data_IF_199185295956
#
_entry.id   IF_199185295956
#
_cell.length_a   1.000
_cell.length_b   1.000
_cell.length_c   1.000
_cell.angle_alpha   90.00
_cell.angle_beta   90.00
_cell.angle_gamma   90.00
#
_symmetry.space_group_name_H-M   'P 1'
#
loop_
_entity.id
_entity.type
_entity.pdbx_description
1 polymer ?
#
# COMPACT_ATOMS: atom_id res chain seq x y z
N UNK A 1 -5.50 -12.58 -16.94
CA UNK A 1 -4.41 -11.36 -16.01
C UNK A 1 -4.27 -12.10 -14.59
N UNK A 2 -3.07 -11.89 -14.39
CA UNK A 2 -2.96 -12.22 -12.97
C UNK A 2 -3.44 -10.93 -12.29
N UNK A 3 -3.79 -11.48 -10.74
CA UNK A 3 -4.21 -10.76 -9.90
C UNK A 3 -2.95 -11.19 -8.65
N UNK A 4 -3.16 -9.83 -7.76
CA UNK A 4 -2.25 -10.52 -6.54
C UNK A 4 -3.41 -9.70 -5.56
N UNK A 5 -2.90 -9.96 -4.19
CA UNK A 5 -3.80 -9.90 -3.20
C UNK A 5 -2.83 -8.75 -1.76
N UNK A 6 -4.12 -7.59 -1.55
CA UNK A 6 -4.05 -6.84 -0.85
C UNK A 6 -4.74 -7.65 0.79
N UNK A 7 -4.24 -7.73 1.86
CA UNK A 7 -4.76 -8.57 3.29
C UNK A 7 -4.45 -7.70 4.10
N UNK A 8 -5.57 -7.59 4.71
CA UNK A 8 -5.95 -7.25 6.23
C UNK A 8 -7.12 -7.40 6.88
N UNK A 9 -6.60 -7.75 8.43
CA UNK A 9 -8.00 -8.41 9.01
C UNK A 9 -8.79 -9.43 8.42
N UNK A 10 -8.08 -10.54 8.26
CA UNK A 10 -8.71 -11.72 7.65
C UNK A 10 -9.77 -11.15 5.90
N UNK A 11 -9.32 -9.74 5.50
CA UNK A 11 -9.99 -9.33 4.36
C UNK A 11 -9.50 -9.71 3.68
N UNK A 12 -9.36 -9.72 2.17
CA UNK A 12 -8.80 -9.81 1.11
C UNK A 12 -9.31 -8.54 -0.15
N UNK A 13 -8.59 -7.81 -0.64
CA UNK A 13 -9.15 -7.34 -2.16
C UNK A 13 -8.25 -7.70 -2.77
N UNK A 14 -8.78 -7.90 -4.20
CA UNK A 14 -7.97 -7.97 -5.63
C UNK A 14 -7.10 -6.67 -6.64
N UNK A 15 -5.78 -6.75 -6.54
CA UNK A 15 -5.38 -5.76 -7.85
C UNK A 15 -4.60 -6.02 -8.84
N UNK A 16 -4.84 -5.70 -9.78
CA UNK A 16 -3.99 -6.56 -11.10
C UNK A 16 -2.29 -6.15 -10.87
N UNK A 17 -1.53 -7.58 -11.15
CA UNK A 17 -0.36 -6.70 -10.85
C UNK A 17 0.24 -6.22 -11.84
N UNK A 18 -0.04 -5.71 -13.13
CA UNK A 18 0.36 -4.95 -14.25
C UNK A 18 0.43 -3.11 -12.85
N UNK A 19 -0.78 -3.15 -12.49
CA UNK A 19 -1.13 -1.82 -11.25
C UNK A 19 -0.23 -2.00 -10.19
N UNK A 20 -0.34 -3.14 -9.36
CA UNK A 20 0.27 -3.12 -8.41
C UNK A 20 2.00 -2.18 -7.77
N UNK A 21 2.65 -2.42 -9.03
CA UNK A 21 3.86 -1.66 -8.75
C UNK A 21 3.56 0.06 -8.66
N UNK A 22 2.64 0.39 -9.77
CA UNK A 22 2.27 1.68 -9.84
C UNK A 22 1.89 2.36 -8.56
N UNK A 23 0.94 1.31 -8.06
CA UNK A 23 0.13 1.83 -6.97
C UNK A 23 1.46 1.81 -5.69
N UNK A 24 3.00 0.76 -5.35
CA UNK A 24 3.45 0.96 -4.42
C UNK A 24 4.14 2.15 -4.51
N UNK A 25 4.72 2.51 -6.16
CA UNK A 25 5.39 3.58 -6.29
C UNK A 25 4.76 4.92 -5.78
N UNK A 26 3.10 4.70 -5.88
CA UNK A 26 2.46 6.38 -5.83
C UNK A 26 2.54 6.40 -4.00
N UNK A 27 2.39 5.13 -3.64
CA UNK A 27 2.68 5.29 -1.82
C UNK A 27 4.06 5.59 -1.49
N UNK A 28 5.02 5.50 -1.96
CA UNK A 28 5.95 5.61 -1.69
C UNK A 28 6.71 7.31 -1.80
N UNK A 29 6.11 7.53 -3.05
CA UNK A 29 6.13 9.38 -3.54
C UNK A 29 5.45 9.84 -2.49
N UNK A 30 4.56 9.64 -1.84
CA UNK A 30 3.96 10.50 -0.43
C UNK A 30 4.23 10.33 0.74
N UNK A 31 5.23 8.82 0.94
CA UNK A 31 5.66 8.16 2.09
C UNK A 31 7.22 9.27 2.05
N UNK A 32 7.64 9.41 1.35
CA UNK A 32 9.14 9.83 0.96
C UNK A 32 8.60 11.62 1.84
N UNK A 33 7.75 11.97 0.92
CA UNK A 33 7.43 13.71 0.74
C UNK A 33 7.41 14.08 2.22
N UNK A 34 6.42 12.74 3.52
CA UNK A 34 5.90 12.95 4.80
C UNK A 34 7.37 12.16 5.09
N UNK A 35 7.92 11.94 5.03
CA UNK A 35 8.99 11.61 5.66
C UNK A 35 9.76 12.19 6.53
N UNK A 36 10.36 13.27 5.69
CA UNK A 36 11.24 14.49 6.32
C UNK A 36 10.24 15.13 6.85
N UNK A 37 8.93 15.22 7.87
CA UNK A 37 7.84 16.01 8.68
C UNK A 37 7.75 15.22 9.99
N UNK A 38 8.17 13.44 9.66
CA UNK A 38 8.16 12.56 10.76
C UNK A 38 8.22 11.27 10.78
N UNK A 39 9.93 11.42 10.81
CA UNK A 39 10.77 10.45 10.39
C UNK A 39 10.32 8.89 11.36
N UNK A 40 10.48 9.30 12.73
CA UNK A 40 10.14 8.35 13.71
C UNK A 40 9.13 7.41 13.21
N UNK A 41 8.00 8.21 12.92
CA UNK A 41 6.43 7.87 12.81
C UNK A 41 6.32 6.94 11.35
N UNK A 42 7.22 7.35 10.37
CA UNK A 42 7.48 6.42 8.83
C UNK A 42 8.19 5.45 8.31
N UNK A 43 9.32 5.25 9.28
CA UNK A 43 10.10 4.24 8.96
C UNK A 43 9.67 2.61 9.29
N UNK A 44 8.38 2.61 9.79
CA UNK A 44 8.14 1.39 9.78
C UNK A 44 7.28 0.72 8.20
N UNK A 45 6.92 1.49 7.39
CA UNK A 45 6.25 2.24 6.08
C UNK A 45 6.99 1.93 5.27
N UNK A 46 8.14 2.74 5.62
CA UNK A 46 9.40 2.79 4.38
C UNK A 46 9.35 1.19 4.27
N UNK A 47 9.89 0.79 5.27
CA UNK A 47 10.14 -0.96 6.03
C UNK A 47 9.21 -1.75 5.00
N UNK A 48 7.88 -1.57 5.37
CA UNK A 48 6.87 -2.30 4.49
C UNK A 48 6.89 -2.22 3.07
N UNK A 49 7.07 -1.17 2.63
CA UNK A 49 7.04 -0.71 1.20
C UNK A 49 8.40 -1.48 0.63
N UNK A 50 9.51 -1.27 1.19
CA UNK A 50 10.62 -1.99 0.81
C UNK A 50 10.45 -3.74 0.23
N UNK A 51 9.95 -4.23 1.34
CA UNK A 51 9.20 -5.44 1.31
C UNK A 51 8.54 -5.69 0.08
N UNK A 52 7.28 -4.91 0.09
CA UNK A 52 6.17 -5.04 -0.89
C UNK A 52 6.92 -5.44 -2.61
N UNK A 53 7.74 -4.07 -2.65
CA UNK A 53 8.47 -3.72 -3.57
C UNK A 53 9.51 -5.14 -4.38
N UNK A 54 10.22 -5.65 -2.80
CA UNK A 54 11.18 -6.70 -3.53
C UNK A 54 10.18 -8.45 -3.80
N UNK A 55 8.87 -8.39 -3.01
CA UNK A 55 8.01 -9.38 -3.55
C UNK A 55 7.69 -9.33 -4.55
N UNK A 56 7.31 -8.05 -4.95
CA UNK A 56 6.59 -7.58 -6.32
C UNK A 56 7.60 -8.05 -7.56
N UNK A 57 9.31 -7.56 -7.24
CA UNK A 57 10.01 -7.95 -8.49
C UNK A 57 10.33 -9.14 -8.57
N UNK A 58 10.58 -9.99 -7.23
CA UNK A 58 10.63 -11.19 -7.50
C UNK A 58 9.76 -12.42 -7.41
N UNK A 59 8.84 -12.47 -6.83
CA UNK A 59 7.58 -13.20 -6.75
C UNK A 59 7.13 -13.51 -8.26
N UNK A 60 6.68 -14.45 -8.68
CA UNK A 60 5.78 -14.71 -10.16
C UNK A 60 4.63 -13.71 -9.97
N UNK A 61 4.19 -13.94 -10.87
CA UNK A 61 2.53 -13.32 -11.63
C UNK A 61 1.58 -13.64 -10.96
N UNK A 62 0.92 -13.25 -9.88
CA UNK A 62 -0.81 -13.90 -9.25
C UNK A 62 0.45 -14.31 -7.47
N UNK A 63 1.16 -14.57 -7.07
CA UNK A 63 2.37 -14.00 -5.71
C UNK A 63 2.18 -13.29 -5.24
N UNK A 64 2.09 -11.77 -6.17
CA UNK A 64 2.65 -10.55 -4.87
C UNK A 64 1.86 -10.03 -4.68
N UNK A 65 1.74 -10.71 -3.25
CA UNK A 65 0.67 -10.33 -2.00
C UNK A 65 1.24 -9.32 -1.30
N UNK A 66 0.28 -8.47 -1.06
CA UNK A 66 0.36 -7.19 0.21
C UNK A 66 0.19 -7.76 1.09
N UNK A 67 0.59 -8.07 2.72
CA UNK A 67 0.13 -8.57 3.87
C UNK A 67 0.70 -7.04 4.83
N UNK A 68 -1.12 -6.80 5.09
CA UNK A 68 -0.95 -5.74 6.18
C UNK A 68 -1.01 -5.55 7.71
N UNK A 69 -1.42 -6.77 7.59
CA UNK A 69 -1.50 -6.97 9.29
C UNK A 69 -0.37 -7.41 9.89
N UNK A 70 0.84 -7.22 9.05
CA UNK A 70 2.53 -7.61 9.81
C UNK A 70 2.63 -5.87 10.17
N UNK A 71 2.45 -5.04 9.09
CA UNK A 71 2.83 -3.56 9.76
C UNK A 71 1.85 -2.93 10.20
N UNK A 72 0.28 -2.83 10.54
CA UNK A 72 -0.59 -2.11 10.57
C UNK A 72 -1.23 -2.62 12.25
N UNK A 73 0.00 -2.90 13.16
CA UNK A 73 -0.08 -3.83 14.49
C UNK A 73 -0.66 -3.00 15.16
N UNK A 74 -0.70 -1.75 14.97
CA UNK A 74 -1.52 -0.24 16.52
C UNK A 74 -2.63 0.26 15.55
N UNK A 75 -3.23 0.76 16.31
CA UNK A 75 -4.37 1.72 15.81
C UNK A 75 -3.71 3.03 15.15
N UNK A 76 -2.87 3.59 15.63
CA UNK A 76 -1.99 4.96 15.28
C UNK A 76 -1.85 4.48 13.64
N UNK A 77 -1.10 3.33 13.53
CA UNK A 77 -0.36 3.18 12.15
C UNK A 77 -1.42 2.83 11.70
N UNK A 78 -2.59 2.44 11.33
CA UNK A 78 -3.50 2.12 10.62
C UNK A 78 -4.15 3.59 10.24
N UNK A 79 -4.58 4.47 11.20
CA UNK A 79 -4.93 6.10 10.79
C UNK A 79 -3.46 6.89 10.10
N UNK A 80 -2.24 6.85 10.37
CA UNK A 80 -1.06 7.05 9.57
C UNK A 80 -1.49 6.87 8.16
N UNK A 81 -1.52 5.08 7.87
CA UNK A 81 -1.97 4.76 6.61
C UNK A 81 -3.16 4.92 5.74
N UNK A 82 -4.44 5.31 6.34
CA UNK A 82 -5.33 6.05 5.88
C UNK A 82 -5.64 7.26 5.49
N UNK A 83 -4.59 7.66 6.08
CA UNK A 83 -4.35 9.55 6.25
C UNK A 83 -3.42 9.63 4.80
N UNK A 84 -2.12 8.57 4.34
CA UNK A 84 -1.42 8.84 3.43
C UNK A 84 -1.91 8.53 1.98
N UNK A 85 -2.37 7.33 2.41
CA UNK A 85 -4.09 6.62 1.13
C UNK A 85 -4.77 7.98 0.68
N UNK A 86 -5.70 8.32 1.17
CA UNK A 86 -5.86 9.79 1.13
C UNK A 86 -5.16 11.16 0.12
N UNK A 87 -3.92 11.09 0.58
CA UNK A 87 -3.36 11.89 0.21
C UNK A 87 -2.71 11.36 -1.44
N UNK A 88 -2.58 9.94 -1.56
CA UNK A 88 -1.84 8.82 -2.42
C UNK A 88 -3.20 9.23 -4.08
N UNK A 89 -4.07 9.45 -3.14
CA UNK A 89 -5.64 9.33 -3.88
C UNK A 89 -5.51 11.13 -4.67
N UNK A 90 -5.54 11.87 -3.69
CA UNK A 90 -5.73 13.28 -4.54
C UNK A 90 -4.41 13.58 -5.22
N UNK A 91 -3.10 12.82 -5.80
CA UNK A 91 -2.19 13.35 -6.70
C UNK A 91 -1.77 11.93 -7.83
N UNK A 92 -2.57 10.85 -7.06
CA UNK A 92 -2.05 9.66 -8.56
C UNK A 92 -2.90 10.16 -9.74
N UNK A 93 -1.87 9.29 -10.71
CA UNK A 93 -3.29 9.46 -11.89
C UNK A 93 -4.43 8.90 -11.83
N UNK A 94 -5.14 9.48 -12.25
CA UNK A 94 -6.80 8.66 -12.78
C UNK A 94 -7.09 7.25 -12.48
N UNK A 95 -5.63 6.71 -13.89
CA UNK A 95 -5.86 5.20 -14.18
C UNK A 95 -5.29 4.25 -12.53
N UNK A 96 -5.14 5.08 -11.76
CA UNK A 96 -4.89 4.79 -10.56
C UNK A 96 -5.58 4.65 -9.08
N UNK A 97 -6.33 5.52 -9.32
CA UNK A 97 -7.78 6.29 -8.11
C UNK A 97 -8.70 4.51 -7.69
N UNK A 98 -8.68 4.17 -9.02
CA UNK A 98 -9.70 2.59 -8.00
C UNK A 98 -8.92 1.65 -7.83
N UNK A 99 -7.49 1.01 -7.80
CA UNK A 99 -6.55 0.23 -7.30
C UNK A 99 -6.55 0.99 -5.66
N UNK A 100 -6.11 2.40 -5.66
CA UNK A 100 -5.85 2.93 -4.30
C UNK A 100 -7.05 2.72 -3.49
N UNK A 101 -8.20 3.02 -4.12
CA UNK A 101 -9.62 2.97 -3.48
C UNK A 101 -9.71 1.23 -2.47
N UNK A 102 -9.57 0.34 -3.13
CA UNK A 102 -9.27 -0.74 -3.25
C UNK A 102 -8.24 -0.84 -1.62
N UNK A 103 -7.53 -0.21 -1.31
CA UNK A 103 -6.59 -0.16 -0.45
C UNK A 103 -7.50 0.30 0.79
N UNK A 104 -7.94 1.58 0.46
CA UNK A 104 -9.09 2.52 1.40
C UNK A 104 -9.95 1.29 2.11
N UNK A 105 -10.65 0.67 0.80
CA UNK A 105 -11.50 0.01 1.11
C UNK A 105 -11.51 -1.20 2.51
N UNK A 106 -10.57 -1.92 1.96
CA UNK A 106 -9.64 -3.20 2.97
C UNK A 106 -9.72 -2.29 4.45
N UNK A 107 -9.00 -1.27 4.65
CA UNK A 107 -8.82 -0.76 6.05
C UNK A 107 -10.39 0.11 6.65
N UNK A 108 -11.45 0.03 6.17
CA UNK A 108 -12.82 1.04 6.89
C UNK A 108 -13.86 -0.21 6.87
N UNK A 109 -13.66 -1.44 6.35
CA UNK A 109 -15.24 -2.25 6.31
C UNK A 109 -14.45 -2.98 7.77
#
# INVERSE_FOLDING_TARGET
MSQSAIRYNQRTRYIQDAQLGAVIQCVFQIVDQNATKFPDEIEWLLHAIEEWWSDFEELPPGLKDIELDKWLTKGSRKEIFENLLEDALKQCDESLKDEIFKWMEILRD
#
